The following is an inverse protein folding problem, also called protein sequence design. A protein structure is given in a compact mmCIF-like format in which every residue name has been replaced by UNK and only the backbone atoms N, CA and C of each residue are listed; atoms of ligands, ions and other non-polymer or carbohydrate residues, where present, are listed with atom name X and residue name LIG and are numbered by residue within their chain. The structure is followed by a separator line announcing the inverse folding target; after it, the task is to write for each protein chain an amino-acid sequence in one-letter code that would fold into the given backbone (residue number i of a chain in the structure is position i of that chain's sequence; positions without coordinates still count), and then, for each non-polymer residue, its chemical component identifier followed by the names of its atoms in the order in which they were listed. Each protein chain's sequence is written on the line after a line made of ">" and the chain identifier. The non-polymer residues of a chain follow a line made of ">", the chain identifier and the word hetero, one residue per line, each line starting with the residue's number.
data_IF_546144259136
#
_entry.id   IF_546144259136
#
_cell.length_a   1.000
_cell.length_b   1.000
_cell.length_c   1.000
_cell.angle_alpha   90.00
_cell.angle_beta   90.00
_cell.angle_gamma   90.00
#
_symmetry.space_group_name_H-M   'P 1'
#
loop_
_entity.id
_entity.type
_entity.pdbx_description
1 polymer ?
#
# COMPACT_ATOMS: atom_id res chain seq x y z
N UNK A 1 15.80 -32.61 -62.13
CA UNK A 1 14.88 -32.82 -61.08
C UNK A 1 13.65 -32.11 -60.71
N UNK A 2 13.00 -32.49 -60.62
CA UNK A 2 11.93 -31.28 -59.59
C UNK A 2 12.04 -31.38 -58.57
N UNK A 3 12.31 -30.27 -57.78
CA UNK A 3 12.55 -29.61 -56.31
C UNK A 3 11.15 -30.37 -55.41
N UNK A 4 11.49 -31.47 -54.89
CA UNK A 4 9.81 -31.73 -54.05
C UNK A 4 10.01 -31.02 -52.60
N UNK A 5 8.73 -29.98 -52.66
CA UNK A 5 8.78 -29.26 -51.42
C UNK A 5 8.01 -30.49 -50.64
N UNK A 6 8.89 -30.38 -49.70
CA UNK A 6 8.39 -31.46 -48.50
C UNK A 6 7.70 -30.71 -47.74
N UNK A 7 7.21 -29.89 -47.62
CA UNK A 7 5.99 -29.03 -46.75
C UNK A 7 4.87 -29.53 -47.25
N UNK A 8 4.84 -29.81 -48.80
CA UNK A 8 3.41 -29.37 -49.50
C UNK A 8 3.25 -30.76 -49.57
N UNK A 9 4.07 -31.74 -50.25
CA UNK A 9 4.27 -33.01 -50.80
C UNK A 9 3.99 -34.26 -49.40
N UNK A 10 4.99 -34.16 -48.73
CA UNK A 10 5.22 -34.80 -47.15
C UNK A 10 3.85 -34.47 -46.13
N UNK A 11 4.58 -32.84 -45.72
CA UNK A 11 3.49 -32.57 -44.51
C UNK A 11 2.43 -32.09 -44.82
N UNK A 12 1.66 -32.49 -46.70
CA UNK A 12 0.48 -31.74 -46.93
C UNK A 12 -0.14 -30.33 -45.95
N UNK A 13 0.69 -29.52 -45.93
CA UNK A 13 0.56 -28.22 -45.69
C UNK A 13 -0.01 -27.44 -46.55
N UNK A 14 -1.09 -26.81 -46.80
CA UNK A 14 -1.78 -25.63 -47.56
C UNK A 14 -0.38 -24.81 -48.53
N UNK A 15 -0.45 -24.94 -49.54
CA UNK A 15 0.40 -23.76 -50.48
C UNK A 15 0.31 -22.61 -49.71
N UNK A 16 -0.68 -22.12 -49.13
CA UNK A 16 -1.22 -20.53 -48.76
C UNK A 16 -0.12 -20.58 -47.73
N UNK A 17 -0.13 -22.08 -46.73
CA UNK A 17 0.50 -21.39 -45.39
C UNK A 17 1.62 -21.58 -45.20
N UNK A 18 2.24 -22.21 -46.66
CA UNK A 18 3.97 -22.13 -46.85
C UNK A 18 4.40 -20.71 -47.29
N UNK A 19 5.15 -20.09 -46.28
CA UNK A 19 5.80 -18.61 -46.89
C UNK A 19 6.70 -19.16 -48.16
N UNK A 20 6.48 -18.04 -49.06
CA UNK A 20 7.71 -17.39 -49.85
C UNK A 20 8.79 -17.93 -49.94
N UNK A 21 9.61 -17.61 -48.50
CA UNK A 21 10.83 -17.52 -48.45
C UNK A 21 10.96 -18.25 -46.34
N UNK A 22 11.51 -19.52 -46.67
CA UNK A 22 12.10 -19.94 -45.32
C UNK A 22 10.75 -21.25 -44.96
N UNK A 23 11.12 -21.62 -43.74
CA UNK A 23 10.22 -22.77 -43.29
C UNK A 23 8.96 -22.47 -42.33
N UNK A 24 7.95 -23.17 -42.90
CA UNK A 24 6.45 -22.70 -42.14
C UNK A 24 6.98 -22.20 -40.99
N UNK A 25 5.69 -21.88 -40.22
CA UNK A 25 6.16 -21.52 -38.32
C UNK A 25 6.05 -23.04 -37.72
N UNK A 26 6.44 -22.79 -36.60
CA UNK A 26 6.45 -24.19 -35.73
C UNK A 26 5.12 -24.83 -35.69
N UNK A 27 4.10 -23.97 -35.49
CA UNK A 27 2.69 -24.80 -35.33
C UNK A 27 2.16 -25.08 -36.61
N UNK A 28 2.27 -24.96 -37.67
CA UNK A 28 1.88 -25.78 -38.57
C UNK A 28 3.12 -26.76 -39.03
N UNK A 29 4.49 -25.88 -38.80
CA UNK A 29 5.33 -27.61 -39.42
C UNK A 29 4.85 -28.57 -38.37
N UNK A 30 4.72 -28.60 -36.74
CA UNK A 30 3.94 -29.49 -35.89
C UNK A 30 2.44 -29.95 -36.44
N UNK A 31 1.85 -29.33 -37.41
CA UNK A 31 0.29 -29.44 -37.24
C UNK A 31 -0.72 -29.34 -35.77
N UNK A 32 -0.07 -28.11 -35.04
CA UNK A 32 -0.57 -27.65 -33.88
C UNK A 32 -1.85 -26.41 -34.05
N UNK A 33 -2.49 -26.19 -33.30
CA UNK A 33 -3.12 -24.99 -33.19
C UNK A 33 -1.95 -23.68 -33.24
N UNK A 34 -2.24 -22.79 -33.57
CA UNK A 34 -1.47 -21.11 -33.27
C UNK A 34 -1.49 -21.45 -31.38
N UNK A 35 -0.81 -21.43 -31.04
CA UNK A 35 -0.17 -21.10 -29.52
C UNK A 35 -0.94 -22.41 -28.65
N UNK A 36 -0.76 -23.20 -29.21
CA UNK A 36 -0.96 -25.11 -28.11
C UNK A 36 -0.21 -24.96 -26.95
N UNK A 37 -0.49 -24.99 -25.87
CA UNK A 37 -0.27 -24.44 -24.56
C UNK A 37 0.28 -25.79 -24.27
N UNK A 38 -0.35 -27.17 -24.21
CA UNK A 38 0.19 -28.51 -23.85
C UNK A 38 0.99 -29.55 -24.70
N UNK A 39 2.58 -29.38 -23.56
CA UNK A 39 3.21 -29.97 -24.16
C UNK A 39 3.93 -31.28 -24.90
N UNK A 40 2.54 -32.34 -23.76
CA UNK A 40 2.34 -33.49 -24.17
C UNK A 40 1.95 -33.64 -25.51
N UNK A 41 0.94 -32.82 -26.37
CA UNK A 41 0.51 -32.81 -27.76
C UNK A 41 1.29 -32.14 -28.34
N UNK A 42 1.88 -31.12 -27.84
CA UNK A 42 3.43 -31.13 -29.00
C UNK A 42 4.24 -32.37 -29.31
N UNK A 43 4.54 -32.82 -28.17
CA UNK A 43 5.33 -34.60 -28.27
C UNK A 43 4.86 -35.26 -29.42
N UNK A 44 3.63 -35.36 -29.11
CA UNK A 44 2.60 -36.30 -29.72
C UNK A 44 2.90 -36.54 -31.13
N UNK A 45 2.36 -34.85 -31.32
CA UNK A 45 2.31 -34.37 -33.04
C UNK A 45 4.09 -34.31 -33.31
N UNK A 46 5.03 -34.09 -32.64
CA UNK A 46 6.73 -34.21 -33.39
C UNK A 46 6.73 -36.16 -33.56
N UNK A 47 5.99 -36.95 -32.58
CA UNK A 47 6.57 -38.49 -32.72
C UNK A 47 6.11 -38.74 -34.08
N UNK A 48 4.52 -38.22 -33.85
CA UNK A 48 3.72 -39.11 -35.34
C UNK A 48 4.19 -38.13 -36.56
N UNK A 49 5.02 -36.99 -37.17
CA UNK A 49 5.45 -36.53 -38.01
C UNK A 49 7.60 -36.89 -38.31
N UNK A 50 7.62 -37.16 -37.18
CA UNK A 50 9.46 -37.90 -37.21
C UNK A 50 8.98 -39.13 -37.73
N UNK A 51 8.09 -39.72 -37.36
CA UNK A 51 8.41 -41.14 -37.75
C UNK A 51 7.95 -41.31 -39.45
N UNK A 52 6.80 -40.43 -39.53
CA UNK A 52 6.28 -40.21 -41.02
C UNK A 52 7.67 -40.06 -42.32
N UNK A 53 8.48 -39.05 -41.49
CA UNK A 53 9.52 -38.09 -42.39
C UNK A 53 10.65 -39.29 -42.23
N UNK A 54 11.22 -40.25 -40.95
CA UNK A 54 11.76 -41.07 -41.80
C UNK A 54 11.47 -42.12 -42.22
N UNK A 55 10.09 -42.10 -43.24
CA UNK A 55 9.98 -43.18 -44.17
C UNK A 55 11.00 -42.65 -45.34
N UNK A 56 10.96 -41.76 -45.35
CA UNK A 56 12.02 -40.83 -46.92
C UNK A 56 13.21 -40.49 -46.01
N UNK A 57 14.13 -41.36 -45.51
CA UNK A 57 15.33 -41.71 -44.93
C UNK A 57 16.03 -41.81 -45.72
N UNK A 58 15.92 -42.52 -46.52
CA UNK A 58 16.64 -43.48 -47.53
C UNK A 58 15.96 -43.33 -48.76
N UNK A 59 17.68 -43.04 -49.71
CA UNK A 59 17.02 -42.75 -51.22
C UNK A 59 17.44 -41.82 -51.81
N UNK A 60 17.05 -41.00 -52.62
CA UNK A 60 16.93 -39.62 -53.57
C UNK A 60 16.85 -38.74 -52.98
N UNK A 61 15.83 -39.35 -51.85
CA UNK A 61 15.44 -37.50 -50.71
C UNK A 61 16.01 -37.68 -49.65
N UNK A 62 17.43 -38.30 -49.29
CA UNK A 62 17.73 -38.45 -47.68
C UNK A 62 18.33 -37.52 -47.16
N UNK A 63 18.70 -36.35 -47.87
CA UNK A 63 19.20 -35.48 -47.63
C UNK A 63 17.79 -34.34 -47.01
N UNK A 64 17.07 -33.91 -47.92
CA UNK A 64 16.06 -33.14 -47.97
C UNK A 64 15.04 -33.66 -46.76
N UNK A 65 14.80 -34.91 -46.37
CA UNK A 65 14.36 -35.50 -45.05
C UNK A 65 15.15 -35.65 -44.00
N UNK A 66 16.58 -35.47 -43.85
CA UNK A 66 17.40 -35.40 -42.87
C UNK A 66 17.48 -33.94 -42.28
N UNK A 67 17.12 -32.76 -43.25
CA UNK A 67 16.92 -31.36 -43.25
C UNK A 67 15.59 -31.12 -42.58
N UNK A 68 14.38 -31.58 -42.86
CA UNK A 68 12.87 -31.82 -41.93
C UNK A 68 13.10 -32.39 -40.69
N UNK A 69 13.93 -33.40 -40.60
CA UNK A 69 13.81 -34.05 -39.79
C UNK A 69 14.52 -33.32 -38.23
N UNK A 70 15.75 -32.11 -38.51
CA UNK A 70 16.39 -31.14 -38.19
C UNK A 70 15.68 -30.00 -38.06
N UNK A 71 14.40 -29.54 -38.57
CA UNK A 71 13.67 -28.61 -38.35
C UNK A 71 12.19 -28.43 -37.12
N UNK A 72 11.57 -30.25 -37.88
CA UNK A 72 10.85 -30.50 -36.77
C UNK A 72 11.18 -30.86 -35.37
N UNK A 73 12.26 -31.27 -35.16
CA UNK A 73 13.29 -31.23 -33.85
C UNK A 73 13.01 -29.77 -33.25
N UNK A 74 13.70 -28.68 -34.17
CA UNK A 74 14.15 -27.61 -33.55
C UNK A 74 12.42 -26.96 -33.33
N UNK A 75 11.48 -26.79 -34.07
CA UNK A 75 10.00 -26.64 -33.56
C UNK A 75 9.78 -28.07 -32.27
N UNK A 76 9.70 -28.89 -31.91
CA UNK A 76 9.57 -29.52 -31.06
C UNK A 76 10.31 -28.51 -29.80
N UNK A 77 11.60 -29.00 -29.91
CA UNK A 77 12.64 -27.84 -28.59
C UNK A 77 12.08 -26.65 -28.27
N UNK A 78 11.55 -25.72 -28.92
CA UNK A 78 11.17 -24.44 -29.43
C UNK A 78 9.94 -24.11 -28.45
N UNK A 79 8.83 -25.44 -28.98
CA UNK A 79 7.65 -25.41 -27.99
C UNK A 79 7.13 -25.75 -27.00
N UNK A 80 8.25 -26.88 -26.71
CA UNK A 80 8.36 -27.63 -25.47
C UNK A 80 9.16 -26.75 -24.24
N UNK A 81 9.79 -25.68 -24.22
CA UNK A 81 10.63 -25.22 -23.34
C UNK A 81 9.81 -23.39 -23.41
N UNK A 82 9.28 -23.56 -21.51
CA UNK A 82 8.47 -22.59 -21.59
C UNK A 82 9.10 -21.29 -21.69
N UNK A 83 10.57 -21.10 -21.80
CA UNK A 83 10.96 -19.65 -21.89
C UNK A 83 10.74 -19.44 -23.81
N UNK A 84 11.44 -20.29 -24.10
CA UNK A 84 11.78 -20.15 -25.49
C UNK A 84 10.23 -20.38 -26.11
N UNK A 85 9.20 -20.69 -25.94
CA UNK A 85 8.27 -21.31 -26.30
C UNK A 85 7.41 -19.39 -26.22
N UNK A 86 7.63 -18.81 -24.77
CA UNK A 86 7.28 -17.55 -24.72
C UNK A 86 7.64 -16.50 -25.66
N UNK A 87 9.15 -16.30 -25.94
CA UNK A 87 9.47 -15.49 -26.78
C UNK A 87 9.13 -15.99 -28.14
N UNK A 88 8.96 -16.97 -28.43
CA UNK A 88 8.61 -17.63 -30.20
C UNK A 88 6.78 -16.70 -30.03
N UNK A 89 6.00 -17.03 -29.05
CA UNK A 89 4.71 -17.15 -29.63
C UNK A 89 4.83 -15.37 -29.01
N UNK A 90 5.41 -14.17 -28.54
CA UNK A 90 5.14 -13.17 -28.23
C UNK A 90 6.25 -12.77 -30.48
N UNK A 91 7.11 -13.61 -30.77
CA UNK A 91 7.26 -12.74 -31.94
C UNK A 91 5.88 -12.97 -33.28
N UNK A 92 5.54 -14.41 -33.07
CA UNK A 92 3.77 -14.55 -33.31
C UNK A 92 2.52 -13.46 -33.03
N UNK A 93 2.91 -12.60 -32.47
CA UNK A 93 1.98 -11.81 -31.51
C UNK A 93 1.30 -11.89 -30.38
N UNK A 94 1.58 -13.03 -30.09
CA UNK A 94 0.92 -13.55 -28.85
C UNK A 94 0.97 -12.77 -27.70
N UNK A 95 -0.53 -12.07 -27.25
CA UNK A 95 -0.72 -11.33 -25.90
C UNK A 95 -0.93 -12.08 -24.75
N UNK A 96 0.15 -11.83 -23.73
CA UNK A 96 0.25 -12.83 -22.74
C UNK A 96 -0.61 -12.33 -21.54
N UNK A 97 -1.60 -12.87 -21.04
CA UNK A 97 -2.45 -12.19 -19.80
C UNK A 97 -1.45 -11.82 -19.05
N UNK A 98 -1.81 -10.11 -18.78
CA UNK A 98 -0.92 -9.12 -18.26
C UNK A 98 -1.42 -10.32 -16.20
N UNK A 99 -0.23 -10.62 -15.75
CA UNK A 99 -1.05 -11.66 -14.24
C UNK A 99 -1.04 -10.24 -13.71
N UNK A 100 -2.32 -9.69 -13.59
CA UNK A 100 -3.49 -8.41 -13.00
C UNK A 100 -3.33 -8.91 -11.48
N UNK A 101 -3.19 -8.28 -10.26
CA UNK A 101 -3.39 -8.91 -8.99
C UNK A 101 -5.36 -8.37 -9.05
N UNK A 102 -6.25 -9.25 -7.90
CA UNK A 102 -7.63 -9.26 -7.72
C UNK A 102 -8.29 -8.05 -8.35
N UNK A 103 -7.40 -6.62 -8.49
CA UNK A 103 -8.02 -5.86 -8.67
C UNK A 103 -7.78 -5.53 -10.36
N UNK A 104 -7.30 -6.28 -10.86
CA UNK A 104 -6.78 -5.86 -12.36
C UNK A 104 -5.46 -5.44 -12.66
N UNK A 105 -4.99 -5.03 -11.71
CA UNK A 105 -3.73 -3.91 -12.15
C UNK A 105 -2.51 -4.82 -11.97
N UNK A 106 -1.55 -4.23 -12.63
CA UNK A 106 -0.05 -4.78 -12.71
C UNK A 106 0.58 -4.84 -11.62
N UNK A 107 1.06 -5.74 -10.84
CA UNK A 107 2.14 -5.91 -9.02
C UNK A 107 2.96 -5.55 -9.47
N UNK A 108 3.62 -4.26 -8.48
CA UNK A 108 4.88 -3.56 -8.31
C UNK A 108 5.64 -4.01 -8.78
N UNK A 109 6.26 -4.83 -8.05
CA UNK A 109 7.55 -6.35 -8.18
C UNK A 109 7.91 -6.23 -9.70
N UNK A 110 6.21 -6.69 -10.76
CA UNK A 110 6.67 -6.95 -11.96
C UNK A 110 6.84 -5.30 -12.42
N UNK A 111 6.62 -4.62 -12.29
CA UNK A 111 6.46 -3.62 -13.10
C UNK A 111 8.06 -3.02 -13.12
N UNK A 112 8.81 -2.87 -11.85
CA UNK A 112 9.99 -2.46 -11.75
C UNK A 112 10.72 -3.66 -12.54
N UNK A 113 10.34 -5.15 -12.80
CA UNK A 113 11.72 -6.33 -13.30
C UNK A 113 11.13 -5.50 -15.01
N UNK A 114 9.97 -5.47 -15.29
CA UNK A 114 9.72 -5.08 -16.91
C UNK A 114 10.91 -3.62 -16.81
N UNK A 115 10.87 -2.67 -16.14
CA UNK A 115 11.50 -1.92 -16.26
C UNK A 115 12.65 -1.44 -16.07
N UNK A 116 13.22 -2.78 -15.78
CA UNK A 116 14.80 -3.15 -15.80
C UNK A 116 15.41 -2.63 -14.52
N UNK A 117 15.02 -2.65 -13.40
CA UNK A 117 14.93 -1.71 -12.45
C UNK A 117 15.59 -2.74 -11.55
N UNK A 118 14.76 -3.85 -11.31
CA UNK A 118 15.36 -4.84 -10.40
C UNK A 118 15.16 -6.54 -11.45
N UNK A 119 15.97 -7.63 -10.98
CA UNK A 119 16.08 -8.95 -11.84
C UNK A 119 14.99 -9.48 -11.20
N UNK A 120 14.32 -10.79 -12.02
CA UNK A 120 13.71 -11.33 -10.68
C UNK A 120 14.27 -12.46 -9.93
N UNK A 121 15.36 -12.25 -9.82
CA UNK A 121 15.83 -12.75 -8.46
C UNK A 121 15.93 -12.07 -7.30
N UNK A 122 16.14 -10.57 -7.38
CA UNK A 122 15.94 -9.50 -6.40
C UNK A 122 14.79 -9.13 -5.87
N UNK A 123 13.78 -9.62 -7.02
CA UNK A 123 12.22 -9.35 -6.42
C UNK A 123 11.92 -10.49 -5.69
N UNK A 124 11.91 -11.86 -5.61
CA UNK A 124 12.03 -13.24 -4.97
C UNK A 124 12.86 -12.79 -3.90
N UNK A 125 14.14 -11.83 -3.77
CA UNK A 125 14.45 -11.72 -2.24
C UNK A 125 14.29 -10.36 -1.50
N UNK A 126 13.55 -9.56 -2.28
CA UNK A 126 12.98 -9.00 -1.11
C UNK A 126 11.73 -9.38 -0.90
N UNK A 127 10.86 -10.07 -1.93
CA UNK A 127 9.57 -10.69 -1.07
C UNK A 127 9.89 -11.35 -0.02
N UNK A 128 10.68 -12.17 0.20
CA UNK A 128 11.15 -12.85 1.03
C UNK A 128 11.53 -12.29 2.12
N UNK A 129 12.42 -10.91 2.54
CA UNK A 129 13.09 -10.12 3.17
C UNK A 129 11.57 -9.64 3.80
N UNK A 130 10.84 -9.23 2.56
CA UNK A 130 9.59 -8.38 3.40
C UNK A 130 8.41 -9.05 4.19
N UNK A 131 8.56 -10.46 3.95
CA UNK A 131 7.43 -11.86 4.18
C UNK A 131 8.40 -11.67 6.39
N UNK A 132 9.51 -11.90 6.11
CA UNK A 132 10.20 -12.35 7.11
C UNK A 132 10.21 -10.94 8.47
N UNK A 133 9.91 -9.97 8.13
CA UNK A 133 9.55 -8.69 8.80
C UNK A 133 8.67 -8.03 8.82
N UNK A 134 7.55 -8.64 8.04
CA UNK A 134 6.24 -8.09 8.11
C UNK A 134 5.98 -6.39 7.67
N UNK A 135 7.32 -6.08 6.65
CA UNK A 135 6.94 -5.22 5.96
C UNK A 135 6.10 -5.09 4.74
N UNK A 136 6.28 -3.92 4.27
CA UNK A 136 5.43 -4.25 2.52
C UNK A 136 6.59 -3.90 1.72
N UNK A 137 6.11 -4.78 0.42
CA UNK A 137 7.37 -5.14 -0.42
C UNK A 137 7.80 -3.52 -1.30
N UNK A 138 7.07 -2.60 -1.21
CA UNK A 138 8.24 -1.25 -1.16
C UNK A 138 8.83 -0.86 -0.43
N UNK A 139 8.94 -0.86 0.99
CA UNK A 139 9.57 -0.43 1.76
C UNK A 139 11.06 -1.42 2.54
N UNK A 140 10.84 -3.04 1.61
CA UNK A 140 11.75 -3.97 1.97
C UNK A 140 12.97 -3.19 0.50
N UNK A 141 12.60 -3.20 -0.71
CA UNK A 141 13.11 -2.87 -1.71
C UNK A 141 13.76 -1.71 -1.59
N UNK A 142 13.47 -1.06 -0.70
CA UNK A 142 13.60 0.08 -0.84
C UNK A 142 15.04 0.62 0.20
N UNK A 143 14.73 -0.39 1.66
CA UNK A 143 15.49 -0.54 2.90
C UNK A 143 17.04 -1.67 2.52
N UNK A 144 16.38 -2.35 1.55
CA UNK A 144 17.33 -3.32 0.81
C UNK A 144 18.09 -2.93 -0.02
N UNK A 145 18.03 -1.48 -0.70
CA UNK A 145 18.42 -0.06 -1.91
C UNK A 145 18.48 -1.01 -3.05
N UNK A 146 17.94 -1.75 -3.41
CA UNK A 146 17.37 -2.10 -4.58
C UNK A 146 16.84 -1.16 -5.81
N UNK A 147 16.06 -0.52 -5.23
CA UNK A 147 15.19 0.85 -5.91
C UNK A 147 15.59 1.68 -5.18
N UNK A 148 15.49 3.40 -5.37
CA UNK A 148 15.48 4.37 -4.58
C UNK A 148 13.64 5.22 -4.33
N UNK A 149 13.65 5.55 -3.10
CA UNK A 149 12.45 5.45 -2.54
C UNK A 149 11.05 6.23 -3.40
N UNK A 150 11.56 6.96 -4.42
CA UNK A 150 10.46 7.82 -5.51
C UNK A 150 10.11 6.80 -6.44
N UNK A 151 11.03 6.15 -7.02
CA UNK A 151 11.15 5.07 -7.73
C UNK A 151 9.76 3.43 -7.48
N UNK A 152 9.67 3.37 -5.90
CA UNK A 152 9.44 2.38 -5.80
C UNK A 152 8.02 2.86 -4.76
N UNK A 153 7.71 4.17 -4.58
CA UNK A 153 6.22 4.60 -4.48
C UNK A 153 5.47 4.94 -5.60
N UNK A 154 6.39 5.50 -6.31
CA UNK A 154 5.48 5.32 -7.91
C UNK A 154 5.30 4.28 -8.34
N UNK A 155 6.14 3.43 -8.48
CA UNK A 155 5.52 1.59 -8.38
C UNK A 155 3.75 1.09 -8.14
N UNK A 156 4.27 1.47 -6.47
CA UNK A 156 3.32 1.39 -5.85
C UNK A 156 2.11 2.24 -5.82
N UNK A 157 1.77 2.97 -6.74
CA UNK A 157 0.76 4.31 -6.85
C UNK A 157 0.36 3.80 -7.60
N UNK A 158 0.74 3.28 -9.01
CA UNK A 158 0.57 2.56 -10.04
C UNK A 158 -0.13 1.66 -9.51
N UNK A 159 0.49 0.30 -8.84
CA UNK A 159 -0.04 -0.96 -8.52
C UNK A 159 -1.84 -0.36 -7.68
N UNK A 160 -1.27 0.60 -7.10
CA UNK A 160 -2.78 1.20 -6.35
C UNK A 160 -3.93 1.94 -7.37
N UNK A 161 -3.41 2.38 -8.90
CA UNK A 161 -4.35 3.13 -9.27
C UNK A 161 -4.01 4.35 -9.18
N UNK A 162 -3.33 4.89 -8.19
CA UNK A 162 -3.48 6.44 -7.79
C UNK A 162 -2.35 6.98 -8.56
N UNK A 163 -2.33 8.21 -8.08
CA UNK A 163 -1.08 8.96 -8.82
C UNK A 163 -0.26 9.14 -7.54
N UNK A 164 1.33 9.74 -8.68
CA UNK A 164 2.49 9.59 -7.11
C UNK A 164 2.76 11.15 -7.55
N UNK A 165 3.05 12.54 -6.85
CA UNK A 165 2.75 13.68 -6.41
C UNK A 165 4.40 13.74 -5.77
N UNK A 166 5.07 14.86 -6.04
CA UNK A 166 6.19 15.51 -5.55
C UNK A 166 5.72 16.48 -4.60
N UNK A 167 5.73 16.47 -3.06
CA UNK A 167 5.78 17.67 -2.25
C UNK A 167 7.02 18.63 -2.87
N UNK A 168 7.80 18.16 -3.53
CA UNK A 168 8.81 19.73 -3.61
C UNK A 168 8.14 20.60 -4.55
N UNK A 169 7.47 20.27 -5.70
CA UNK A 169 6.89 20.88 -6.15
C UNK A 169 5.06 21.38 -6.26
N UNK A 170 4.59 20.33 -5.51
CA UNK A 170 3.75 20.53 -5.27
C UNK A 170 2.89 21.35 -3.62
N UNK A 171 2.94 22.33 -3.70
CA UNK A 171 2.59 23.24 -2.24
C UNK A 171 0.89 22.93 -1.86
N UNK A 172 0.82 23.16 -0.51
CA UNK A 172 -0.38 22.59 -0.06
C UNK A 172 -1.10 24.29 0.09
N UNK A 173 -2.51 24.51 -0.06
CA UNK A 173 -3.25 25.74 0.31
C UNK A 173 -3.10 26.33 1.60
N UNK A 174 -3.01 27.28 2.03
CA UNK A 174 -2.92 27.57 3.53
C UNK A 174 -3.88 27.57 4.23
N UNK A 175 -5.07 28.38 4.05
CA UNK A 175 -6.42 27.83 4.04
C UNK A 175 -7.03 26.45 4.66
N UNK A 176 -6.44 25.01 3.97
CA UNK A 176 -6.62 23.75 3.63
C UNK A 176 -5.64 23.27 5.08
N UNK A 177 -4.44 23.63 4.85
CA UNK A 177 -4.08 23.64 6.20
C UNK A 177 -4.20 23.63 7.49
N UNK A 178 -4.69 25.28 7.82
CA UNK A 178 -5.25 25.90 9.11
C UNK A 178 -6.41 24.82 9.23
N UNK A 179 -7.28 24.20 8.31
CA UNK A 179 -8.56 23.56 8.61
C UNK A 179 -8.08 21.73 8.84
N UNK A 180 -6.69 21.21 8.81
CA UNK A 180 -6.17 20.14 9.15
C UNK A 180 -4.97 19.92 9.87
N UNK A 181 -5.18 19.69 11.38
CA UNK A 181 -4.18 20.01 12.73
C UNK A 181 -3.17 18.75 12.04
N UNK A 182 -1.52 19.52 12.59
CA UNK A 182 -0.14 18.59 12.53
C UNK A 182 -0.46 17.46 13.09
N UNK A 183 -1.19 16.95 14.43
CA UNK A 183 -1.16 16.11 15.38
C UNK A 183 -1.77 14.89 14.43
N UNK A 184 -3.20 15.44 13.74
CA UNK A 184 -3.45 14.61 13.10
C UNK A 184 -2.67 13.93 11.31
N UNK A 185 -2.35 15.14 10.37
CA UNK A 185 -1.10 15.00 9.74
C UNK A 185 -0.13 13.89 10.06
N UNK A 186 0.70 14.00 11.42
CA UNK A 186 1.43 13.06 11.51
C UNK A 186 1.25 11.82 11.89
N UNK A 187 0.19 11.79 12.76
CA UNK A 187 -0.39 10.69 12.99
C UNK A 187 -0.73 9.69 11.56
N UNK A 188 -1.45 10.11 10.94
CA UNK A 188 -1.85 9.48 9.60
C UNK A 188 -1.12 9.32 8.26
N UNK A 189 -0.27 10.28 8.84
CA UNK A 189 0.96 10.16 7.28
C UNK A 189 -0.06 10.99 6.12
N UNK A 190 -0.55 12.08 5.98
CA UNK A 190 -1.32 12.34 5.13
C UNK A 190 -1.00 13.84 5.23
N UNK A 191 -1.39 14.39 4.28
CA UNK A 191 -1.08 16.02 4.38
C UNK A 191 -2.90 16.40 3.02
N UNK A 192 -3.22 17.29 3.22
CA UNK A 192 -4.70 17.93 2.29
C UNK A 192 -3.88 18.89 1.57
N UNK A 193 -4.21 18.77 0.48
CA UNK A 193 -3.11 19.92 -0.32
C UNK A 193 -4.04 20.75 -1.41
N UNK A 194 -4.95 21.09 -1.65
CA UNK A 194 -5.85 21.42 -2.65
C UNK A 194 -7.24 21.13 -2.40
N UNK A 195 -8.38 22.20 -2.25
CA UNK A 195 -9.77 21.26 -2.41
C UNK A 195 -10.47 22.21 -3.83
N UNK A 196 -10.61 21.62 -4.65
CA UNK A 196 -11.42 21.53 -6.23
C UNK A 196 -13.01 21.40 -5.45
N UNK A 197 -13.80 21.99 -6.82
CA UNK A 197 -15.37 21.89 -6.62
C UNK A 197 -15.26 20.50 -6.63
N UNK A 198 -15.00 19.13 -6.97
CA UNK A 198 -15.34 17.75 -6.91
C UNK A 198 -14.73 17.16 -6.12
N UNK A 199 -13.45 17.73 -5.42
CA UNK A 199 -12.57 16.43 -4.45
C UNK A 199 -11.22 17.50 -3.43
N UNK A 200 -11.26 17.01 -2.32
CA UNK A 200 -9.82 17.34 -1.82
C UNK A 200 -8.69 16.51 -2.15
N UNK A 201 -7.65 17.07 -2.91
CA UNK A 201 -6.49 16.34 -3.35
C UNK A 201 -5.51 16.17 -1.98
N UNK A 202 -5.02 15.12 -1.77
CA UNK A 202 -4.75 14.76 -0.67
C UNK A 202 -3.37 13.73 -0.55
N UNK A 203 -1.86 14.38 -0.05
CA UNK A 203 -0.45 13.45 -0.07
C UNK A 203 -1.13 12.54 1.06
N UNK A 204 -0.75 11.30 0.91
CA UNK A 204 -0.28 9.96 1.98
C UNK A 204 0.26 9.53 1.21
N UNK A 205 1.18 8.61 2.07
CA UNK A 205 2.18 7.93 1.96
C UNK A 205 1.32 6.03 1.90
N UNK A 206 0.47 5.75 2.26
CA UNK A 206 -0.37 4.69 2.47
C UNK A 206 -2.03 4.74 1.96
N UNK A 207 -2.87 3.35 1.90
CA UNK A 207 -3.81 3.88 1.55
C UNK A 207 -4.92 4.75 2.58
N UNK A 208 -6.03 5.35 2.91
CA UNK A 208 -6.36 6.05 3.49
C UNK A 208 -7.41 5.03 3.97
N UNK A 209 -7.47 4.61 5.56
CA UNK A 209 -8.40 4.67 6.36
C UNK A 209 -9.61 5.28 6.18
N UNK A 210 -10.59 4.05 5.67
CA UNK A 210 -12.52 4.32 6.10
C UNK A 210 -12.64 5.56 6.87
N UNK A 211 -12.03 5.62 8.17
CA UNK A 211 -12.59 6.66 9.43
C UNK A 211 -11.93 7.95 8.37
N UNK A 212 -10.70 8.06 8.20
CA UNK A 212 -9.94 8.95 8.11
C UNK A 212 -10.51 9.78 6.28
N UNK A 213 -11.09 9.20 5.46
CA UNK A 213 -11.49 9.21 4.46
C UNK A 213 -12.64 10.45 4.70
N UNK A 214 -13.94 10.02 5.64
CA UNK A 214 -15.21 9.88 5.91
C UNK A 214 -14.73 11.44 6.96
N UNK A 215 -14.02 11.41 7.85
CA UNK A 215 -13.12 12.63 8.10
C UNK A 215 -12.85 13.97 7.26
N UNK A 216 -11.97 13.66 6.52
CA UNK A 216 -12.08 14.46 4.85
C UNK A 216 -12.90 15.30 4.51
N UNK A 217 -14.01 14.00 4.50
CA UNK A 217 -14.86 14.21 3.38
C UNK A 217 -16.19 15.22 4.43
N UNK A 218 -15.83 15.35 5.88
CA UNK A 218 -17.14 15.61 6.61
C UNK A 218 -16.35 17.60 6.96
N UNK A 219 -15.08 17.48 7.14
CA UNK A 219 -14.21 18.80 6.98
C UNK A 219 -14.25 19.73 6.00
N UNK A 220 -14.01 18.98 4.88
CA UNK A 220 -14.24 19.60 3.28
C UNK A 220 -15.16 19.97 2.48
N UNK A 221 -16.24 18.89 3.19
CA UNK A 221 -17.20 18.81 2.37
C UNK A 221 -17.27 18.25 0.93
N UNK A 222 -15.77 17.63 0.75
CA UNK A 222 -15.14 17.27 -0.72
C UNK A 222 -14.80 15.45 -0.49
N UNK A 223 -14.97 14.68 -1.27
CA UNK A 223 -14.37 13.28 -0.90
C UNK A 223 -12.73 13.56 -1.31
N UNK A 224 -12.59 12.99 -0.19
CA UNK A 224 -10.42 12.75 -0.60
C UNK A 224 -10.60 12.27 -2.09
N UNK A 225 -8.96 12.74 -2.45
CA UNK A 225 -8.60 12.46 -3.52
C UNK A 225 -6.99 11.82 -3.81
N UNK A 226 -6.63 10.11 -3.39
CA UNK A 226 -5.08 10.64 -2.61
C UNK A 226 -4.59 10.45 -3.91
N UNK A 227 -3.23 10.97 -3.50
CA UNK A 227 -1.93 10.84 -4.54
C UNK A 227 -0.74 10.67 -3.14
N UNK A 228 0.51 9.68 -4.09
CA UNK A 228 1.02 8.82 -3.33
C UNK A 228 2.36 10.10 -2.73
N UNK A 229 2.80 9.81 -1.86
CA UNK A 229 4.23 10.46 -1.86
C UNK A 229 5.17 9.98 -0.85
N UNK A 230 6.10 9.85 -0.93
CA UNK A 230 7.78 9.36 -0.22
C UNK A 230 7.69 9.46 1.22
N UNK A 231 7.61 8.52 2.46
CA UNK A 231 7.74 9.14 3.83
C UNK A 231 8.64 10.37 4.16
N UNK A 232 9.82 10.51 3.72
CA UNK A 232 10.70 11.20 3.70
C UNK A 232 9.96 12.76 2.62
N UNK A 233 9.32 12.96 1.91
CA UNK A 233 8.85 14.26 1.22
C UNK A 233 7.52 14.32 2.19
N UNK A 234 6.80 13.30 2.43
CA UNK A 234 5.83 13.87 3.83
C UNK A 234 6.42 14.30 5.16
N UNK A 235 7.26 13.92 6.11
CA UNK A 235 7.96 14.57 6.88
C UNK A 235 8.60 15.74 6.82
N UNK A 236 9.25 16.07 5.65
CA UNK A 236 9.53 17.07 5.58
C UNK A 236 8.73 18.09 4.77
N UNK A 237 6.90 17.74 4.31
CA UNK A 237 6.20 18.72 3.84
C UNK A 237 5.67 19.35 5.46
N UNK A 238 5.31 18.10 6.62
CA UNK A 238 5.07 18.23 7.99
C UNK A 238 5.43 19.92 8.53
N UNK A 239 7.16 19.08 8.71
CA UNK A 239 7.85 20.50 9.49
C UNK A 239 7.51 21.72 8.20
N UNK A 240 7.68 21.58 7.25
CA UNK A 240 7.88 22.91 6.31
C UNK A 240 6.48 23.98 6.51
N UNK A 241 5.23 23.53 6.47
CA UNK A 241 4.31 23.52 6.71
C UNK A 241 3.36 23.82 7.49
N UNK A 242 3.72 23.13 8.67
CA UNK A 242 2.73 23.23 10.15
C UNK A 242 3.76 23.90 10.92
N UNK A 243 4.31 25.39 10.75
CA UNK A 243 4.27 26.35 11.34
C UNK A 243 3.95 26.30 12.53
N UNK A 244 4.13 26.97 14.00
CA UNK A 244 3.40 27.39 14.94
C UNK A 244 2.48 28.35 14.88
N UNK A 245 2.25 29.43 13.79
CA UNK A 245 1.27 30.20 13.44
C UNK A 245 0.61 28.92 12.98
N UNK A 246 0.14 28.06 12.43
CA UNK A 246 -0.56 27.55 10.89
C UNK A 246 -1.11 26.41 12.09
N UNK A 247 -0.04 25.94 13.31
CA UNK A 247 -1.07 24.80 14.70
C UNK A 247 -1.52 26.09 15.09
N UNK A 248 -1.84 26.88 15.10
CA UNK A 248 -2.66 28.14 16.30
C UNK A 248 -3.86 28.01 15.90
N UNK A 249 -4.15 28.02 14.21
CA UNK A 249 -5.62 27.88 13.52
C UNK A 249 -6.28 26.68 13.49
N UNK A 250 -5.72 25.69 13.74
CA UNK A 250 -6.24 24.61 14.07
C UNK A 250 -7.09 23.79 15.40
N UNK A 251 -6.42 24.80 16.13
CA UNK A 251 -6.53 24.52 17.74
C UNK A 251 -7.95 24.85 18.05
N UNK A 252 -8.95 24.44 17.99
CA UNK A 252 -10.22 24.49 17.82
C UNK A 252 -11.59 23.47 17.54
N UNK A 253 -10.66 22.37 19.07
CA UNK A 253 -11.72 21.27 19.80
C UNK A 253 -11.12 20.41 20.19
N UNK A 254 -11.40 20.65 21.66
CA UNK A 254 -11.43 19.95 22.67
C UNK A 254 -9.70 19.67 23.30
N UNK A 255 -9.89 20.02 24.94
CA UNK A 255 -8.76 20.56 25.70
C UNK A 255 -7.84 19.59 26.18
N UNK A 256 -6.53 19.30 25.45
CA UNK A 256 -5.54 18.49 26.09
C UNK A 256 -4.23 19.96 26.43
N UNK A 257 -4.66 20.22 27.84
CA UNK A 257 -3.67 20.77 28.48
C UNK A 257 -2.14 21.15 28.32
N UNK A 258 -1.68 21.87 27.53
CA UNK A 258 -0.32 22.62 27.86
C UNK A 258 -0.23 24.04 28.53
N UNK A 259 0.46 24.12 30.08
CA UNK A 259 0.86 24.68 30.52
C UNK A 259 1.20 26.58 29.87
N UNK A 260 0.24 27.28 29.62
CA UNK A 260 0.72 28.48 29.54
C UNK A 260 0.10 29.58 30.81
N UNK A 261 0.64 30.09 31.52
CA UNK A 261 0.65 30.41 32.87
C UNK A 261 -0.07 31.79 32.49
N UNK A 262 -1.22 32.31 32.15
CA UNK A 262 -2.12 32.92 32.06
C UNK A 262 -2.11 33.36 33.74
N UNK A 263 -2.02 34.78 33.98
CA UNK A 263 -2.49 35.50 35.26
C UNK A 263 -3.69 35.07 35.45
N UNK A 264 -4.20 33.87 36.81
CA UNK A 264 -5.40 33.92 37.29
C UNK A 264 -6.42 35.17 37.23
N UNK A 265 -7.36 35.85 37.05
CA UNK A 265 -8.05 36.72 37.47
C UNK A 265 -8.62 36.32 38.43
N UNK A 266 -8.58 36.77 40.19
CA UNK A 266 -9.19 36.81 41.67
C UNK A 266 -10.23 36.34 41.35
N UNK A 267 -10.47 35.71 42.18
CA UNK A 267 -12.66 35.23 42.49
C UNK A 267 -13.31 36.16 42.34
N UNK A 268 -13.14 37.60 42.87
CA UNK A 268 -13.41 39.04 42.99
C UNK A 268 -13.66 39.25 41.61
N UNK A 269 -13.22 38.96 40.91
CA UNK A 269 -13.40 40.00 39.49
C UNK A 269 -14.02 38.91 38.34
N UNK A 270 -14.67 37.62 38.89
CA UNK A 270 -15.55 36.86 38.25
C UNK A 270 -17.21 36.96 38.04
N UNK A 271 -17.27 36.88 36.73
CA UNK A 271 -18.63 37.59 36.57
C UNK A 271 -19.73 36.19 37.39
N UNK A 272 -21.19 36.53 37.94
CA UNK A 272 -21.69 36.30 38.89
C UNK A 272 -21.96 34.41 38.58
N UNK A 273 -22.21 34.06 37.56
CA UNK A 273 -22.45 32.49 36.41
C UNK A 273 -20.69 32.05 36.98
N UNK A 274 -19.75 32.34 36.62
CA UNK A 274 -18.21 32.06 36.68
C UNK A 274 -17.86 31.71 39.06
N UNK A 275 -18.42 32.56 38.81
CA UNK A 275 -18.65 32.66 40.68
C UNK A 275 -19.42 31.02 41.24
N UNK A 276 -20.77 31.05 40.60
CA UNK A 276 -21.31 29.48 40.89
C UNK A 276 -20.46 28.53 40.65
N UNK A 277 -20.60 28.33 39.24
CA UNK A 277 -19.63 27.64 38.93
C UNK A 277 -18.37 27.24 39.63
N UNK A 278 -17.43 28.08 39.76
CA UNK A 278 -16.65 27.41 40.65
C UNK A 278 -16.62 27.18 42.27
N UNK A 279 -17.61 27.68 42.75
CA UNK A 279 -17.79 27.37 44.08
C UNK A 279 -18.72 25.92 43.86
N UNK A 280 -19.20 25.29 42.78
CA UNK A 280 -19.74 23.73 42.62
C UNK A 280 -18.53 22.84 42.25
N UNK A 281 -17.86 23.20 41.60
CA UNK A 281 -16.69 22.64 41.59
C UNK A 281 -15.73 22.62 42.62
N UNK A 282 -15.68 23.58 43.70
CA UNK A 282 -14.85 23.46 44.75
C UNK A 282 -15.39 22.16 45.60
N UNK A 283 -17.04 22.68 45.74
CA UNK A 283 -17.92 21.81 46.56
C UNK A 283 -17.72 20.39 46.31
N UNK A 284 -17.92 19.87 44.90
CA UNK A 284 -17.38 18.58 44.00
C UNK A 284 -16.45 18.45 44.84
N UNK A 285 -15.13 18.58 44.55
CA UNK A 285 -13.93 18.61 44.66
C UNK A 285 -13.66 18.10 46.31
N UNK A 286 -14.30 19.02 47.12
CA UNK A 286 -14.22 18.37 48.51
C UNK A 286 -15.32 16.90 49.02
N UNK A 287 -16.15 17.00 48.35
CA UNK A 287 -16.73 15.57 48.21
C UNK A 287 -16.04 14.37 47.74
N UNK A 288 -16.01 14.61 46.57
CA UNK A 288 -14.37 13.57 46.10
C UNK A 288 -13.51 13.34 47.01
N UNK A 289 -13.16 13.99 47.75
CA UNK A 289 -11.69 14.42 48.83
C UNK A 289 -12.31 13.61 50.15
N UNK A 290 -13.49 13.25 50.28
CA UNK A 290 -13.82 12.82 51.60
C UNK A 290 -14.26 11.11 50.50
N UNK A 291 -15.09 10.85 49.81
CA UNK A 291 -15.49 9.65 49.45
C UNK A 291 -14.14 8.77 49.07
N UNK A 292 -12.97 9.52 48.42
CA UNK A 292 -12.26 8.40 47.88
C UNK A 292 -11.18 7.40 48.63
N UNK A 293 -10.93 8.52 50.02
CA UNK A 293 -10.29 7.43 51.08
C UNK A 293 -11.33 6.79 51.71
N UNK A 294 -12.31 7.20 51.92
CA UNK A 294 -13.14 5.98 52.25
C UNK A 294 -13.62 4.78 51.91
N UNK A 295 -13.40 4.97 50.34
CA UNK A 295 -13.61 3.89 49.31
C UNK A 295 -12.45 3.41 49.55
N UNK A 296 -11.39 3.68 49.47
CA UNK A 296 -10.21 2.96 49.67
C UNK A 296 -9.83 2.43 51.08
N UNK A 297 -10.34 2.71 52.41
CA UNK A 297 -10.27 2.36 53.39
C UNK A 297 -11.52 0.71 53.13
N UNK A 298 -12.64 0.73 52.86
CA UNK A 298 -13.30 -0.12 52.26
C UNK A 298 -13.15 -1.49 51.50
N UNK A 299 -11.96 -0.60 50.78
CA UNK A 299 -11.45 -1.79 49.69
C UNK A 299 -9.97 -2.40 50.32
N UNK A 300 -9.64 -1.74 50.85
CA UNK A 300 -8.20 -2.10 51.60
C UNK A 300 -7.95 -2.96 52.84
N UNK A 301 -8.92 -2.53 53.71
CA UNK A 301 -9.46 -3.30 54.82
C UNK A 301 -10.72 -4.00 54.98
N UNK A 302 -11.17 -3.99 54.17
CA UNK A 302 -11.92 -5.56 54.36
C UNK A 302 -13.26 -5.25 55.43
N UNK A 303 -13.26 -6.33 56.03
CA UNK A 303 -14.02 -6.00 57.27
C UNK A 303 -13.32 -6.53 58.20
N UNK A 304 -12.44 -5.57 58.66
CA UNK A 304 -12.14 -5.97 59.70
C UNK A 304 -12.32 -4.36 60.85
N UNK A 305 -12.11 -5.00 62.00
CA UNK A 305 -12.75 -4.40 63.33
C UNK A 305 -12.44 -2.55 63.22
N UNK A 306 -11.65 -2.33 62.75
CA UNK A 306 -10.78 -1.02 62.62
C UNK A 306 -10.96 -0.02 61.07
N UNK A 307 -12.07 -0.78 60.46
CA UNK A 307 -12.54 -0.29 59.40
C UNK A 307 -13.26 1.19 59.57
N UNK A 308 -14.02 1.30 60.54
CA UNK A 308 -14.85 2.52 60.52
C UNK A 308 -14.06 3.50 61.27
N UNK A 309 -12.57 3.23 62.22
CA UNK A 309 -12.07 3.72 62.67
C UNK A 309 -11.28 4.94 61.59
N UNK A 310 -10.57 3.94 60.79
CA UNK A 310 -9.72 4.54 59.64
C UNK A 310 -10.50 4.99 58.21
N UNK A 311 -11.35 4.76 58.19
CA UNK A 311 -12.20 5.51 57.41
C UNK A 311 -12.72 6.70 57.71
N UNK A 312 -13.17 6.93 59.28
CA UNK A 312 -13.75 8.19 59.78
C UNK A 312 -12.64 8.83 59.60
N UNK A 313 -10.98 8.68 60.18
CA UNK A 313 -9.51 9.34 59.92
C UNK A 313 -9.56 9.69 58.87
N UNK A 314 -9.33 8.68 57.54
CA UNK A 314 -9.07 9.25 56.36
C UNK A 314 -9.84 10.57 55.50
N UNK A 315 -11.16 10.10 55.76
CA UNK A 315 -12.50 11.23 55.47
C UNK A 315 -12.21 12.44 56.10
N UNK A 316 -12.01 12.44 57.25
CA UNK A 316 -11.53 13.99 57.87
C UNK A 316 -10.40 14.54 57.58
N UNK A 317 -9.18 13.51 57.35
CA UNK A 317 -7.81 14.19 56.93
C UNK A 317 -8.26 14.76 55.49
N UNK A 318 -8.60 13.56 54.78
CA UNK A 318 -9.05 14.12 53.07
C UNK A 318 -9.85 14.69 52.79
N UNK A 319 -10.93 15.05 53.84
CA UNK A 319 -11.93 15.82 53.09
C UNK A 319 -11.33 17.93 53.80
N UNK A 320 -10.51 17.39 55.06
CA UNK A 320 -9.87 18.76 55.28
C UNK A 320 -8.83 19.40 54.55
N UNK A 321 -7.95 18.45 53.91
CA UNK A 321 -7.47 18.91 52.89
C UNK A 321 -7.47 19.43 51.70
N UNK A 322 -8.70 18.73 51.13
CA UNK A 322 -9.37 18.90 49.70
C UNK A 322 -9.89 20.47 49.76
N UNK A 323 -11.03 20.78 51.25
CA UNK A 323 -11.33 21.37 51.75
C UNK A 323 -10.11 23.24 51.40
N UNK A 324 -9.09 22.49 52.37
CA UNK A 324 -7.96 23.47 52.01
C UNK A 324 -7.43 24.21 50.97
N UNK A 325 -6.91 23.08 50.38
CA UNK A 325 -7.06 23.27 48.50
C UNK A 325 -8.00 23.80 47.89
N UNK A 326 -9.03 23.60 47.94
CA UNK A 326 -10.35 24.08 47.28
C UNK A 326 -10.53 25.32 47.45
N UNK A 327 -10.28 26.08 48.82
CA UNK A 327 -10.41 27.29 49.21
C UNK A 327 -9.51 27.94 48.61
N UNK A 328 -8.48 27.36 48.37
CA UNK A 328 -7.17 28.19 47.96
C UNK A 328 -7.11 28.69 46.39
N UNK A 329 -7.78 27.77 45.34
CA UNK A 329 -7.82 27.35 44.33
C UNK A 329 -8.95 27.70 43.60
N UNK A 330 -9.97 27.72 44.14
CA UNK A 330 -11.61 27.91 43.79
C UNK A 330 -11.96 29.01 44.82
N UNK A 331 -11.78 29.70 45.68
CA UNK A 331 -12.12 30.55 46.48
C UNK A 331 -11.28 32.01 46.99
N UNK A 332 -9.95 31.85 46.35
CA UNK A 332 -9.06 33.12 46.39
C UNK A 332 -8.72 33.79 45.00
#
# INVERSE_FOLDING_TARGET
>A
MADVNVYTDWLKIPKADVPPEGPPDHYALLKLDRFEDNPDKVRASYRKLNQHVRGYASGEYAEQSQELLNELAKAMLALTDEGRKREYDASLGRKFKEETNELGRVPMGRLLVKAGKISREQLTEAEGFAEARGLDLRDALVQMKLVPAKLAYRAYAREQGLSYADLGELAPDEDVLRQFPKATAKRHGLIPLIVDDDAVLVATCTAIEPEMEEELRLRFGKPPKPVIVTPAEMTQAITRYYTPEVDQGGAAAGPAKAKTKVPRKSFAQLDEGQQRERRQLGIIAICWGAIIPAAAAYFLLGDSDLLVVWALLGAAIGGGLAAAWAFLIYWK
#
